data_IF_345726724645
#
_entry.id   IF_345726724645
#
_cell.length_a   1.000
_cell.length_b   1.000
_cell.length_c   1.000
_cell.angle_alpha   90.00
_cell.angle_beta   90.00
_cell.angle_gamma   90.00
#
_symmetry.space_group_name_H-M   'P 1'
#
loop_
_entity.id
_entity.type
_entity.pdbx_description
1 polymer ?
#
# COMPACT_ATOMS: atom_id res chain seq x y z
N UNK A 1 -24.26 18.75 -11.82
CA UNK A 1 -22.93 17.83 -11.27
C UNK A 1 -23.12 17.88 -10.06
N UNK A 2 -23.55 16.93 -8.99
CA UNK A 2 -23.06 16.88 -7.62
C UNK A 2 -21.80 16.51 -7.20
N UNK A 3 -21.64 17.07 -5.77
CA UNK A 3 -20.62 17.19 -5.41
C UNK A 3 -20.13 15.72 -5.06
N UNK A 4 -20.69 14.95 -4.85
CA UNK A 4 -20.08 13.32 -4.52
C UNK A 4 -20.10 12.80 -5.74
N UNK A 5 -20.94 13.15 -7.21
CA UNK A 5 -20.16 12.37 -8.34
C UNK A 5 -18.62 12.94 -8.55
N UNK A 6 -18.08 14.10 -7.61
CA UNK A 6 -16.67 14.24 -8.38
C UNK A 6 -15.82 13.67 -7.13
N UNK A 7 -16.68 13.87 -5.98
CA UNK A 7 -15.55 12.59 -5.07
C UNK A 7 -15.51 11.38 -5.22
N UNK A 8 -16.75 10.83 -6.04
CA UNK A 8 -16.35 9.31 -6.50
C UNK A 8 -15.09 9.29 -7.42
N UNK A 9 -15.51 10.23 -8.27
CA UNK A 9 -14.59 9.81 -9.88
C UNK A 9 -13.17 9.78 -9.30
N UNK A 10 -12.78 10.81 -8.01
CA UNK A 10 -11.41 10.39 -7.95
C UNK A 10 -10.82 9.58 -6.52
N UNK A 11 -11.89 9.00 -5.75
CA UNK A 11 -11.91 7.50 -4.97
C UNK A 11 -11.54 6.39 -5.70
N UNK A 12 -12.50 6.25 -7.40
CA UNK A 12 -12.11 5.26 -8.15
C UNK A 12 -10.40 5.43 -8.19
N UNK A 13 -10.26 6.75 -8.89
CA UNK A 13 -8.55 6.53 -8.92
C UNK A 13 -7.56 6.15 -7.50
N UNK A 14 -8.04 6.91 -6.50
CA UNK A 14 -7.31 6.58 -5.42
C UNK A 14 -7.24 4.70 -5.39
N UNK A 15 -8.68 4.25 -5.25
CA UNK A 15 -8.94 2.78 -5.12
C UNK A 15 -8.03 2.03 -6.16
N UNK A 16 -7.76 2.39 -7.01
CA UNK A 16 -6.67 1.89 -7.96
C UNK A 16 -5.42 1.47 -7.65
N UNK A 17 -4.87 3.06 -6.99
CA UNK A 17 -3.36 3.64 -6.92
C UNK A 17 -3.31 2.16 -4.93
N UNK A 18 -4.65 2.43 -4.41
CA UNK A 18 -4.21 1.70 -3.60
C UNK A 18 -4.42 0.32 -3.37
N UNK A 19 -5.00 -0.13 -4.39
CA UNK A 19 -4.91 -1.82 -4.42
C UNK A 19 -3.48 -2.54 -4.89
N UNK A 20 -2.77 -1.74 -5.44
CA UNK A 20 -1.17 -1.47 -6.01
C UNK A 20 -0.58 -1.39 -4.88
N UNK A 21 -0.59 -0.50 -3.83
CA UNK A 21 0.06 -0.22 -2.73
C UNK A 21 0.23 -1.61 -1.85
N UNK A 22 -1.38 -1.98 -1.50
CA UNK A 22 -1.38 -2.77 -0.67
C UNK A 22 -0.70 -4.52 -1.18
N UNK A 23 -0.82 -4.34 -2.63
CA UNK A 23 0.14 -5.62 -3.50
C UNK A 23 1.07 -5.51 -2.87
N UNK A 24 2.01 -4.12 -2.96
CA UNK A 24 3.49 -4.29 -2.90
C UNK A 24 3.48 -4.39 -1.73
N UNK A 25 3.20 -4.10 -0.62
CA UNK A 25 3.43 -3.93 0.68
C UNK A 25 3.57 -5.09 1.36
N UNK A 26 2.40 -5.96 0.93
CA UNK A 26 2.36 -7.49 1.23
C UNK A 26 3.92 -8.12 0.55
N UNK A 27 3.78 -7.77 -0.61
CA UNK A 27 5.41 -8.48 -1.16
C UNK A 27 6.61 -8.10 -0.41
N UNK A 28 6.92 -6.97 0.24
CA UNK A 28 7.83 -6.34 0.86
C UNK A 28 7.79 -6.67 1.79
N UNK A 29 6.93 -6.56 2.68
CA UNK A 29 6.43 -7.67 4.51
C UNK A 29 7.14 -8.81 3.99
N UNK A 30 6.71 -9.28 3.09
CA UNK A 30 7.23 -10.54 2.65
C UNK A 30 8.97 -11.13 2.52
N UNK A 31 8.65 -10.12 1.85
CA UNK A 31 10.47 -10.46 1.14
C UNK A 31 11.59 -9.85 2.16
N UNK A 32 11.21 -9.26 3.42
CA UNK A 32 11.70 -8.73 4.69
C UNK A 32 12.15 -9.47 5.60
N UNK A 33 10.56 -10.38 5.48
CA UNK A 33 10.09 -11.39 6.69
C UNK A 33 11.13 -12.76 6.28
N UNK A 34 10.56 -13.16 4.98
CA UNK A 34 12.01 -14.26 4.78
C UNK A 34 12.92 -14.03 4.64
N UNK A 35 13.41 -12.94 4.38
CA UNK A 35 15.10 -12.35 4.20
C UNK A 35 15.64 -12.30 5.75
N UNK A 36 14.62 -12.25 6.57
CA UNK A 36 14.99 -11.95 7.80
C UNK A 36 16.04 -10.33 8.06
N UNK A 37 15.29 -9.42 7.10
CA UNK A 37 16.40 -7.97 6.51
C UNK A 37 17.70 -8.34 5.95
N UNK A 38 18.26 -9.64 5.98
CA UNK A 38 19.82 -10.04 5.43
C UNK A 38 19.31 -9.66 4.03
N UNK A 39 20.81 -10.07 3.75
CA UNK A 39 21.36 -9.77 1.87
C UNK A 39 21.17 -11.12 1.66
N UNK A 40 20.53 -10.70 0.46
CA UNK A 40 20.03 -12.19 -0.40
C UNK A 40 20.54 -12.16 -2.11
N UNK A 41 20.59 -13.10 -2.93
CA UNK A 41 21.01 -13.07 -3.99
C UNK A 41 19.44 -13.32 -4.63
N UNK A 42 18.99 -12.01 -5.59
CA UNK A 42 18.10 -12.49 -6.62
C UNK A 42 18.39 -13.20 -7.33
N UNK A 43 17.40 -14.04 -8.06
CA UNK A 43 17.35 -15.33 -9.05
C UNK A 43 16.25 -15.49 -9.90
N UNK A 44 15.05 -14.67 -9.31
CA UNK A 44 14.10 -13.96 -10.76
C UNK A 44 14.51 -12.89 -10.95
N UNK A 45 15.87 -12.17 -11.40
CA UNK A 45 16.02 -10.91 -11.68
C UNK A 45 14.71 -10.19 -12.68
N UNK A 46 14.13 -10.73 -13.54
CA UNK A 46 13.02 -10.57 -14.42
C UNK A 46 11.94 -9.68 -13.29
N UNK A 47 11.32 -10.63 -12.62
CA UNK A 47 10.06 -10.47 -11.63
C UNK A 47 10.07 -9.78 -10.25
N UNK A 48 12.30 -8.85 -9.98
CA UNK A 48 12.21 -8.26 -9.40
C UNK A 48 12.46 -6.88 -10.02
N UNK A 49 12.50 -6.52 -11.55
CA UNK A 49 12.34 -5.73 -11.88
C UNK A 49 11.42 -5.22 -12.21
N UNK A 50 10.15 -5.94 -12.50
CA UNK A 50 8.85 -5.89 -12.51
C UNK A 50 8.79 -4.97 -11.39
N UNK A 51 9.07 -5.88 -10.04
CA UNK A 51 8.16 -5.34 -8.57
C UNK A 51 9.01 -3.81 -8.48
N UNK A 52 10.00 -3.30 -9.10
CA UNK A 52 10.63 -2.43 -8.94
C UNK A 52 9.62 -1.55 -10.20
N UNK A 53 9.62 -1.42 -10.99
CA UNK A 53 8.89 -1.01 -12.21
C UNK A 53 7.38 -0.65 -11.37
N UNK A 54 6.86 -1.56 -10.82
CA UNK A 54 5.33 -1.37 -10.25
C UNK A 54 5.36 -0.32 -8.79
N UNK A 55 6.32 -0.76 -8.27
CA UNK A 55 6.34 0.51 -7.13
C UNK A 55 6.60 2.04 -7.38
N UNK A 56 7.46 2.30 -8.64
CA UNK A 56 7.67 3.81 -9.37
C UNK A 56 6.55 4.11 -9.91
N UNK A 57 5.47 2.73 -10.82
CA UNK A 57 4.37 3.60 -11.26
C UNK A 57 3.59 4.00 -10.18
N UNK A 58 3.50 3.21 -8.89
CA UNK A 58 2.36 3.57 -7.46
C UNK A 58 2.54 5.32 -7.26
N UNK A 59 4.42 5.29 -7.01
CA UNK A 59 4.55 6.94 -7.06
C UNK A 59 4.06 7.73 -8.11
N UNK A 60 4.48 7.43 -9.14
CA UNK A 60 4.22 8.19 -10.47
C UNK A 60 2.42 9.06 -10.53
N UNK A 61 1.41 7.19 -10.09
CA UNK A 61 -0.08 7.72 -10.27
C UNK A 61 -0.38 8.62 -9.17
N UNK A 62 0.21 8.17 -8.13
CA UNK A 62 -0.09 8.78 -6.60
C UNK A 62 0.28 10.67 -7.29
N UNK A 63 1.46 10.65 -7.81
CA UNK A 63 1.54 12.22 -7.98
C UNK A 63 0.90 13.08 -8.70
N UNK A 64 0.45 11.88 -9.96
CA UNK A 64 -0.09 12.66 -10.93
C UNK A 64 -1.88 12.79 -10.17
N UNK A 65 -2.00 12.07 -9.78
CA UNK A 65 -3.58 12.03 -8.77
C UNK A 65 -2.94 13.73 -8.39
N UNK A 66 -2.07 14.03 -7.29
CA UNK A 66 -1.86 14.82 -6.62
C UNK A 66 -1.94 15.88 -7.08
N UNK A 67 -1.26 16.14 -8.39
CA UNK A 67 -0.96 16.77 -9.95
C UNK A 67 -2.47 17.42 -10.57
N UNK A 68 -3.57 16.53 -10.41
CA UNK A 68 -4.85 16.47 -11.46
C UNK A 68 -5.58 17.49 -10.18
N UNK A 69 -5.84 16.71 -8.79
CA UNK A 69 -6.35 17.94 -8.00
C UNK A 69 -6.23 18.94 -8.10
N UNK A 70 -4.70 19.42 -7.77
CA UNK A 70 -4.73 20.80 -7.59
C UNK A 70 -4.27 22.11 -8.89
N UNK A 71 -4.20 21.28 -9.98
CA UNK A 71 -4.10 22.38 -10.98
C UNK A 71 -5.86 23.38 -11.28
N UNK A 72 -5.24 23.82 -11.95
CA UNK A 72 -6.41 25.21 -12.70
C UNK A 72 -7.91 24.55 -13.03
N UNK A 73 -7.82 23.74 -13.93
CA UNK A 73 -9.24 22.73 -13.28
C UNK A 73 -9.36 21.77 -12.58
N UNK A 74 -8.61 21.58 -11.79
CA UNK A 74 -9.01 20.32 -10.77
C UNK A 74 -9.55 20.56 -9.73
N UNK A 75 -9.39 19.38 -8.69
CA UNK A 75 -10.89 19.42 -7.64
C UNK A 75 -11.11 20.23 -7.05
N UNK A 76 -10.23 20.33 -6.15
CA UNK A 76 -10.19 21.84 -5.11
C UNK A 76 -10.06 23.19 -5.65
N UNK A 77 -10.05 23.29 -7.31
CA UNK A 77 -10.17 24.64 -8.09
C UNK A 77 -11.99 24.57 -8.24
N UNK A 78 -12.62 23.71 -8.06
CA UNK A 78 -14.02 22.72 -8.35
C UNK A 78 -14.97 23.32 -6.79
N UNK A 79 -14.16 22.78 -5.52
CA UNK A 79 -14.70 22.73 -4.00
C UNK A 79 -15.59 24.14 -3.94
N UNK A 80 -15.73 25.33 -4.34
CA UNK A 80 -16.13 26.45 -4.34
C UNK A 80 -17.51 26.80 -4.50
N UNK A 81 -17.61 25.97 -5.89
CA UNK A 81 -18.73 26.01 -6.37
C UNK A 81 -19.67 24.96 -5.32
N UNK A 82 -19.65 24.38 -4.59
CA UNK A 82 -20.01 23.10 -3.90
C UNK A 82 -20.48 23.68 -2.53
N UNK A 83 -20.11 25.08 -2.11
CA UNK A 83 -19.79 25.33 -0.56
C UNK A 83 -20.95 25.06 0.32
N UNK A 84 -22.55 25.19 -0.20
CA UNK A 84 -23.60 24.54 -0.38
C UNK A 84 -23.58 23.08 0.16
N UNK A 85 -23.32 21.91 -0.17
CA UNK A 85 -23.13 20.87 -0.13
C UNK A 85 -22.57 20.42 1.13
N UNK A 86 -20.97 21.29 1.59
CA UNK A 86 -19.76 21.05 2.18
C UNK A 86 -20.44 22.53 3.60
N UNK A 87 -21.36 22.81 3.84
CA UNK A 87 -21.98 23.41 5.12
C UNK A 87 -21.85 22.74 6.32
N UNK A 88 -22.19 23.12 7.21
CA UNK A 88 -21.53 22.51 8.49
C UNK A 88 -23.04 21.77 8.60
N UNK A 89 -22.76 20.67 9.43
CA UNK A 89 -24.14 19.66 9.17
C UNK A 89 -24.83 19.78 10.73
N UNK A 90 -26.08 19.61 10.48
CA UNK A 90 -27.10 19.89 11.38
C UNK A 90 -28.14 18.84 11.34
N UNK A 91 -28.81 18.71 12.81
CA UNK A 91 -29.48 17.71 12.78
C UNK A 91 -30.21 17.65 11.90
N UNK A 92 -31.10 18.51 11.49
CA UNK A 92 -32.10 18.82 10.73
C UNK A 92 -32.06 18.50 9.42
N UNK A 93 -30.76 18.73 8.56
CA UNK A 93 -29.66 17.90 7.54
C UNK A 93 -29.68 17.08 7.29
N UNK A 94 -29.11 16.06 8.54
CA UNK A 94 -29.24 14.70 8.56
C UNK A 94 -30.40 13.82 8.57
N UNK A 95 -31.39 14.56 9.52
CA UNK A 95 -32.40 13.45 9.31
C UNK A 95 -33.60 13.83 8.06
N UNK A 96 -33.26 14.78 7.30
CA UNK A 96 -33.86 15.55 6.15
C UNK A 96 -33.49 14.36 5.02
N UNK A 97 -31.72 14.10 4.82
CA UNK A 97 -31.09 13.27 3.93
C UNK A 97 -31.11 11.35 4.33
N UNK A 98 -31.61 11.28 5.97
CA UNK A 98 -31.92 9.95 6.48
C UNK A 98 -33.74 9.22 6.16
N UNK A 99 -34.51 10.61 6.12
CA UNK A 99 -35.95 10.06 6.25
C UNK A 99 -35.87 9.51 4.64
N UNK A 100 -35.70 10.23 3.91
CA UNK A 100 -35.37 10.54 2.45
C UNK A 100 -34.86 9.29 1.83
N UNK A 101 -33.98 8.39 2.76
CA UNK A 101 -33.93 6.69 2.25
C UNK A 101 -34.08 5.81 3.42
N UNK A 102 -34.37 6.05 4.58
CA UNK A 102 -34.73 5.20 5.43
C UNK A 102 -36.77 4.80 5.80
N UNK A 103 -37.30 5.80 5.61
CA UNK A 103 -38.86 6.15 6.01
C UNK A 103 -39.17 5.59 7.58
N UNK A 104 -38.27 5.36 8.19
CA UNK A 104 -37.99 5.41 9.77
C UNK A 104 -37.26 6.47 10.20
N UNK A 105 -37.55 6.77 11.59
CA UNK A 105 -36.68 7.55 12.21
C UNK A 105 -36.17 7.20 13.07
N UNK A 106 -34.57 7.25 13.09
CA UNK A 106 -33.84 6.28 14.29
C UNK A 106 -33.26 7.40 14.83
N UNK A 107 -33.46 7.91 16.00
CA UNK A 107 -32.85 9.08 16.54
C UNK A 107 -31.16 8.61 17.32
N UNK A 108 -31.06 7.99 17.46
CA UNK A 108 -29.63 7.07 17.58
C UNK A 108 -28.83 7.52 16.59
N UNK A 109 -28.94 6.55 15.19
CA UNK A 109 -28.12 6.41 14.19
C UNK A 109 -28.11 8.13 13.89
N UNK A 110 -29.08 9.09 13.70
CA UNK A 110 -29.22 10.29 12.80
C UNK A 110 -27.87 11.44 13.90
N UNK A 111 -27.67 10.84 15.81
CA UNK A 111 -26.98 11.70 16.28
C UNK A 111 -25.62 11.42 15.82
N UNK A 112 -25.47 9.88 15.71
CA UNK A 112 -24.18 9.31 14.97
C UNK A 112 -23.66 9.72 14.27
N UNK A 113 -24.40 9.68 13.09
CA UNK A 113 -24.15 10.30 11.73
C UNK A 113 -24.04 12.22 12.12
N UNK A 114 -24.65 12.67 12.70
CA UNK A 114 -24.07 13.79 12.86
C UNK A 114 -22.84 14.24 13.76
N UNK A 115 -22.44 13.13 14.74
CA UNK A 115 -21.47 13.52 15.24
C UNK A 115 -20.26 13.45 14.43
N UNK A 116 -20.37 12.11 13.85
CA UNK A 116 -19.46 11.76 12.72
C UNK A 116 -18.86 13.23 11.41
N UNK A 117 -20.00 13.89 11.23
CA UNK A 117 -20.32 14.60 10.18
C UNK A 117 -18.86 16.11 11.01
N UNK A 118 -19.61 16.26 11.76
CA UNK A 118 -19.18 17.34 12.89
C UNK A 118 -17.32 17.72 13.11
N UNK A 119 -17.37 16.07 12.98
CA UNK A 119 -15.83 15.77 13.75
C UNK A 119 -14.86 15.70 12.49
N UNK A 120 -15.63 15.04 11.33
CA UNK A 120 -15.18 15.82 9.94
C UNK A 120 -14.81 16.68 9.22
N UNK A 121 -15.96 17.79 9.52
CA UNK A 121 -16.19 18.94 9.30
C UNK A 121 -15.01 20.17 9.73
N UNK A 122 -15.04 19.31 11.24
CA UNK A 122 -14.43 20.61 12.28
C UNK A 122 -12.83 20.03 11.59
N UNK A 123 -12.18 18.79 11.29
CA UNK A 123 -11.11 18.52 10.42
C UNK A 123 -10.49 19.22 9.35
N UNK A 124 -11.69 19.44 8.25
CA UNK A 124 -11.56 20.07 6.88
C UNK A 124 -11.68 21.52 6.91
N UNK A 125 -12.51 22.17 7.93
CA UNK A 125 -12.32 23.72 7.97
C UNK A 125 -12.34 24.21 9.48
N UNK A 126 -11.15 23.80 10.15
CA UNK A 126 -10.93 24.45 11.76
C UNK A 126 -11.20 26.04 11.53
N UNK A 127 -10.95 26.53 10.44
CA UNK A 127 -11.27 28.57 10.32
C UNK A 127 -12.81 28.62 10.80
N UNK A 128 -13.49 27.50 10.31
CA UNK A 128 -14.99 28.54 10.28
C UNK A 128 -15.65 27.59 11.76
N UNK A 129 -15.07 27.21 12.08
CA UNK A 129 -15.31 26.33 13.87
C UNK A 129 -14.73 27.58 14.95
N UNK A 130 -13.96 27.97 14.48
CA UNK A 130 -12.97 29.24 15.47
C UNK A 130 -13.79 30.59 15.00
N UNK A 131 -14.33 30.39 14.24
CA UNK A 131 -15.20 32.07 13.68
C UNK A 131 -16.47 31.80 13.69
N UNK A 132 -16.98 30.65 14.34
CA UNK A 132 -18.33 30.62 14.42
C UNK A 132 -19.18 30.36 13.56
N UNK A 133 -18.65 29.91 12.16
CA UNK A 133 -19.27 30.10 10.57
C UNK A 133 -19.66 28.40 9.96
N UNK A 134 -21.20 28.64 9.58
CA UNK A 134 -21.31 27.47 9.50
C UNK A 134 -21.09 27.03 7.42
N UNK A 135 -20.79 28.42 7.44
CA UNK A 135 -20.13 27.92 5.87
C UNK A 135 -19.00 28.42 5.12
N UNK A 136 -18.46 27.57 4.64
CA UNK A 136 -16.84 27.42 4.07
C UNK A 136 -16.99 28.49 3.61
N UNK A 137 -15.38 29.44 3.72
CA UNK A 137 -15.14 30.66 2.40
C UNK A 137 -14.03 30.54 1.63
N UNK A 138 -13.89 31.25 0.65
CA UNK A 138 -12.57 31.12 -0.28
C UNK A 138 -11.33 30.57 0.51
N UNK A 139 -11.13 31.30 1.72
CA UNK A 139 -9.69 30.71 1.99
C UNK A 139 -9.69 29.25 3.09
N UNK A 140 -11.03 28.98 3.69
CA UNK A 140 -11.01 27.65 4.14
C UNK A 140 -10.74 26.87 2.92
N UNK A 141 -10.99 26.78 1.99
CA UNK A 141 -10.63 25.77 0.56
C UNK A 141 -9.45 26.38 0.14
N UNK A 142 -9.02 27.45 0.20
CA UNK A 142 -7.71 27.19 -0.19
C UNK A 142 -6.51 26.81 1.04
N UNK A 143 -6.48 27.11 2.14
CA UNK A 143 -6.20 26.08 3.34
C UNK A 143 -6.39 24.77 3.11
N UNK A 144 -7.32 24.45 2.93
CA UNK A 144 -7.47 22.56 2.48
C UNK A 144 -7.15 22.15 1.40
N UNK A 145 -6.66 23.27 0.20
CA UNK A 145 -6.00 23.12 -1.10
C UNK A 145 -4.35 22.54 -0.63
N UNK A 146 -3.86 23.79 0.00
CA UNK A 146 -2.23 23.88 1.16
C UNK A 146 -2.02 22.76 1.87
N UNK A 147 -2.94 22.06 2.54
CA UNK A 147 -3.07 20.89 3.43
C UNK A 147 -2.82 19.80 2.55
N UNK A 148 -3.68 19.61 1.52
CA UNK A 148 -3.78 18.23 0.59
C UNK A 148 -2.40 18.30 -0.30
N UNK A 149 -2.04 19.77 -0.97
CA UNK A 149 -0.67 19.83 -1.04
C UNK A 149 0.53 19.18 -0.66
N UNK A 150 0.59 19.78 0.62
CA UNK A 150 1.61 19.51 1.60
C UNK A 150 1.64 18.09 1.93
N UNK A 151 0.54 17.51 1.52
CA UNK A 151 0.68 15.95 1.77
C UNK A 151 1.46 14.93 0.47
N UNK A 152 1.03 15.60 -0.72
CA UNK A 152 1.70 15.25 -1.98
C UNK A 152 2.76 15.49 -2.50
N UNK A 153 2.93 17.17 -1.96
CA UNK A 153 5.12 17.61 -2.34
C UNK A 153 5.73 16.51 -2.13
N UNK A 154 5.98 15.47 -1.41
CA UNK A 154 7.53 14.79 -1.27
C UNK A 154 7.06 13.87 -2.00
N UNK A 155 5.83 13.14 -2.82
CA UNK A 155 5.31 12.19 -4.09
C UNK A 155 5.60 13.20 -4.82
N UNK A 156 5.30 14.30 -5.18
CA UNK A 156 5.55 14.90 -6.50
C UNK A 156 7.20 14.88 -6.75
N UNK A 157 7.71 15.34 -6.14
CA UNK A 157 9.34 15.51 -5.43
C UNK A 157 9.88 14.18 -6.26
N UNK A 158 9.48 13.26 -5.22
CA UNK A 158 10.01 11.86 -5.74
C UNK A 158 9.79 11.34 -7.00
N UNK A 159 8.62 11.60 -7.47
CA UNK A 159 8.34 11.34 -8.93
C UNK A 159 9.27 11.99 -9.54
N UNK A 160 9.53 13.29 -9.48
CA UNK A 160 10.26 13.98 -10.68
C UNK A 160 11.78 13.62 -10.49
N UNK A 161 12.08 13.93 -9.69
CA UNK A 161 13.84 13.92 -9.17
C UNK A 161 14.32 12.59 -9.62
N UNK A 162 13.48 11.26 -9.10
CA UNK A 162 14.02 9.73 -8.93
C UNK A 162 13.14 8.79 -10.22
N UNK A 163 12.15 9.20 -10.30
CA UNK A 163 11.34 7.96 -11.32
C UNK A 163 10.86 7.95 -12.45
N UNK A 164 10.30 9.81 -12.64
CA UNK A 164 9.71 9.82 -14.02
C UNK A 164 11.15 10.45 -15.14
N UNK A 165 12.12 10.54 -15.17
CA UNK A 165 13.17 11.03 -15.14
C UNK A 165 14.59 10.31 -15.46
N UNK A 166 14.41 8.90 -15.11
CA UNK A 166 15.80 8.62 -14.62
C UNK A 166 16.68 8.76 -15.54
N UNK A 167 17.02 9.07 -17.09
CA UNK A 167 18.22 9.03 -18.21
C UNK A 167 17.54 10.59 -18.30
N UNK A 168 16.85 11.60 -18.37
CA UNK A 168 16.81 12.96 -18.71
C UNK A 168 18.49 13.87 -18.06
N UNK A 169 17.89 13.70 -16.62
CA UNK A 169 18.41 14.30 -15.54
C UNK A 169 20.48 13.92 -15.16
N UNK A 170 20.36 12.99 -15.50
CA UNK A 170 21.55 12.11 -14.98
C UNK A 170 22.28 13.39 -14.44
N UNK A 171 22.94 13.92 -15.23
CA UNK A 171 23.86 15.30 -14.95
C UNK A 171 23.66 16.34 -13.97
N UNK A 172 22.42 16.65 -13.66
CA UNK A 172 21.36 17.82 -13.10
C UNK A 172 20.87 17.10 -11.90
N UNK A 173 20.91 16.53 -11.17
CA UNK A 173 21.21 15.48 -9.89
C UNK A 173 21.84 16.34 -8.67
N UNK A 174 21.36 17.65 -8.87
CA UNK A 174 22.15 18.16 -7.50
C UNK A 174 21.75 17.87 -6.07
N UNK A 175 20.73 17.90 -5.90
CA UNK A 175 19.75 17.71 -5.12
C UNK A 175 19.43 16.15 -4.52
N UNK A 176 19.91 15.74 -3.45
CA UNK A 176 19.78 13.98 -3.49
C UNK A 176 18.02 14.26 -2.97
N UNK A 177 17.05 13.96 -4.10
CA UNK A 177 16.18 13.79 -3.06
C UNK A 177 15.17 11.99 -2.56
N UNK A 178 15.09 12.51 -1.27
CA UNK A 178 15.22 11.08 -1.19
C UNK A 178 13.83 10.40 -1.49
N UNK A 179 14.19 8.92 -1.61
CA UNK A 179 13.60 8.05 -2.21
C UNK A 179 12.50 7.67 -1.33
N UNK A 180 10.71 7.91 -1.58
CA UNK A 180 9.99 7.44 -0.67
C UNK A 180 9.85 6.09 -0.12
N UNK A 181 10.22 5.42 0.97
CA UNK A 181 9.61 4.10 1.06
C UNK A 181 7.95 3.61 1.13
N UNK A 182 8.04 2.16 1.49
CA UNK A 182 6.27 1.85 1.49
C UNK A 182 5.79 2.61 2.81
N UNK A 183 6.09 2.37 3.85
CA UNK A 183 6.21 3.01 4.98
C UNK A 183 5.66 4.50 4.53
N UNK A 184 6.45 5.31 4.11
CA UNK A 184 6.54 6.91 3.85
C UNK A 184 5.08 6.88 2.97
N UNK A 185 4.99 6.12 2.01
CA UNK A 185 3.91 5.84 1.41
C UNK A 185 2.41 5.68 1.93
N UNK A 186 2.43 4.34 2.98
CA UNK A 186 1.36 4.39 3.77
C UNK A 186 0.75 5.56 4.44
N UNK A 187 2.14 6.19 4.93
CA UNK A 187 1.57 7.44 5.68
C UNK A 187 0.59 8.48 4.87
N UNK A 188 1.03 8.56 4.09
CA UNK A 188 0.41 9.31 3.01
C UNK A 188 -0.87 8.61 2.72
N UNK A 189 -1.26 7.50 1.93
CA UNK A 189 -2.10 6.96 1.65
C UNK A 189 -3.36 7.14 2.61
N UNK A 190 -2.86 7.14 4.05
CA UNK A 190 -4.01 6.95 5.51
C UNK A 190 -4.11 8.52 5.43
N UNK A 191 -3.47 9.88 4.97
CA UNK A 191 -3.54 11.37 5.05
C UNK A 191 -5.02 11.23 3.98
N UNK A 192 -4.48 10.88 2.79
CA UNK A 192 -5.20 11.15 1.79
C UNK A 192 -6.93 10.73 1.72
N UNK A 193 -6.46 9.48 2.15
CA UNK A 193 -8.25 8.68 2.47
C UNK A 193 -8.62 9.34 3.40
N UNK A 194 -8.47 9.56 4.44
CA UNK A 194 -9.38 10.55 5.32
C UNK A 194 -9.75 11.82 5.08
N UNK A 195 -8.74 12.77 4.26
CA UNK A 195 -9.61 13.74 3.83
C UNK A 195 -10.83 13.88 3.00
N UNK A 196 -10.45 12.37 1.98
CA UNK A 196 -11.12 12.00 0.66
C UNK A 196 -12.78 11.82 2.02
N UNK A 197 -12.58 11.13 2.62
CA UNK A 197 -13.70 10.71 3.54
C UNK A 197 -14.17 11.54 4.10
N UNK A 198 -13.87 12.41 5.15
CA UNK A 198 -13.88 13.46 5.59
C UNK A 198 -15.17 14.41 4.61
N UNK A 199 -14.42 14.54 3.41
CA UNK A 199 -15.61 14.92 2.34
C UNK A 199 -16.46 14.36 1.98
N UNK A 200 -16.69 13.01 2.00
CA UNK A 200 -17.66 11.98 1.82
C UNK A 200 -18.59 11.93 2.70
N UNK A 201 -18.17 12.00 3.95
CA UNK A 201 -19.25 11.90 4.82
C UNK A 201 -20.23 13.00 5.41
N UNK A 202 -19.48 14.23 4.76
CA UNK A 202 -20.13 16.17 4.97
C UNK A 202 -21.05 15.89 3.67
N UNK A 203 -20.69 15.57 2.51
CA UNK A 203 -21.40 16.04 1.12
C UNK A 203 -22.65 14.85 1.35
N UNK A 204 -22.20 13.78 1.61
CA UNK A 204 -23.47 12.83 1.29
C UNK A 204 -24.09 12.55 3.20
N UNK A 205 -23.79 13.74 4.24
CA UNK A 205 -24.68 13.53 5.11
C UNK A 205 -24.59 11.76 6.01
N UNK A 206 -23.36 11.09 5.56
CA UNK A 206 -23.35 9.93 6.31
C UNK A 206 -22.43 9.38 7.00
N UNK A 207 -22.51 8.43 7.98
CA UNK A 207 -21.41 8.03 8.73
C UNK A 207 -20.40 6.51 8.07
N UNK A 208 -21.02 5.97 6.89
CA UNK A 208 -20.02 5.38 6.01
C UNK A 208 -19.23 5.73 4.86
N UNK A 209 -17.65 5.93 5.71
CA UNK A 209 -16.89 6.25 4.89
C UNK A 209 -16.35 5.38 4.12
N UNK A 210 -15.13 5.40 2.41
CA UNK A 210 -15.12 4.41 1.97
C UNK A 210 -14.60 3.20 2.20
N UNK A 211 -14.35 1.96 2.18
CA UNK A 211 -14.12 1.28 2.69
C UNK A 211 -12.14 0.39 2.45
N UNK A 212 -11.96 -0.22 3.69
CA UNK A 212 -10.63 -0.03 3.64
C UNK A 212 -10.67 -1.47 2.78
N UNK A 213 -9.73 -1.53 1.87
CA UNK A 213 -9.52 -2.51 0.70
C UNK A 213 -8.54 -3.53 0.87
N UNK A 214 -8.87 -3.91 2.12
CA UNK A 214 -7.32 -4.97 2.49
C UNK A 214 -7.71 -6.06 2.10
N UNK A 215 -6.80 -6.68 0.68
CA UNK A 215 -6.88 -7.53 -0.74
C UNK A 215 -6.46 -9.04 0.73
N UNK A 216 -7.79 -10.05 0.84
CA UNK A 216 -8.03 -11.28 1.44
C UNK A 216 -6.46 -12.52 1.32
N UNK A 217 -6.58 -11.79 -0.21
CA UNK A 217 -5.96 -13.15 -0.78
C UNK A 217 -4.48 -12.50 -1.22
N UNK A 218 -3.96 -11.55 -0.21
CA UNK A 218 -2.84 -10.97 -0.57
C UNK A 218 -1.44 -11.75 -0.14
N UNK A 219 -1.32 -12.47 1.02
CA UNK A 219 -0.38 -13.17 1.64
C UNK A 219 0.09 -14.45 0.72
N UNK A 220 -0.47 -15.04 0.63
CA UNK A 220 -0.26 -16.52 -1.00
C UNK A 220 0.91 -16.02 -1.99
N UNK A 221 -0.04 -15.03 -2.34
CA UNK A 221 0.69 -14.55 -4.13
C UNK A 221 2.16 -13.63 -3.52
N UNK A 222 2.04 -12.99 -2.22
CA UNK A 222 3.11 -12.55 -1.76
C UNK A 222 4.35 -13.16 -1.75
N UNK A 223 3.86 -14.40 -1.04
CA UNK A 223 4.88 -15.72 -0.85
C UNK A 223 5.91 -16.43 -2.12
N UNK A 224 4.27 -16.62 -2.90
CA UNK A 224 4.96 -16.98 -4.43
C UNK A 224 5.39 -15.79 -5.04
N UNK A 225 5.70 -14.40 -5.61
CA UNK A 225 6.26 -13.60 -5.68
C UNK A 225 7.68 -13.57 -5.45
N UNK A 226 7.62 -13.37 -4.16
CA UNK A 226 9.11 -13.30 -3.11
C UNK A 226 9.85 -14.88 -3.80
N UNK A 227 9.12 -15.91 -3.62
CA UNK A 227 9.85 -17.24 -4.20
C UNK A 227 10.43 -16.95 -5.59
N UNK A 228 9.74 -16.77 -6.72
CA UNK A 228 10.09 -15.98 -7.60
C UNK A 228 11.18 -15.50 -7.60
N UNK A 229 11.37 -14.10 -7.12
CA UNK A 229 12.58 -13.45 -6.79
C UNK A 229 13.54 -14.15 -6.24
N UNK A 230 13.78 -14.80 -5.54
CA UNK A 230 14.43 -15.23 -4.46
C UNK A 230 15.09 -16.90 -4.94
N UNK A 231 14.77 -17.55 -5.41
CA UNK A 231 14.45 -19.07 -5.92
C UNK A 231 14.35 -18.75 -7.73
N UNK A 232 13.90 -18.43 -8.19
CA UNK A 232 13.59 -18.52 -9.98
C UNK A 232 12.57 -18.81 -10.41
N UNK A 233 12.07 -19.94 -11.53
CA UNK A 233 11.11 -20.18 -11.64
C UNK A 233 10.70 -21.13 -11.28
N UNK A 234 9.35 -21.73 -11.42
CA UNK A 234 8.47 -22.78 -10.89
C UNK A 234 9.46 -24.25 -10.62
N UNK A 235 10.35 -24.26 -12.05
CA UNK A 235 11.11 -25.30 -11.94
C UNK A 235 12.18 -25.23 -10.75
N UNK A 236 12.72 -24.41 -10.60
CA UNK A 236 14.20 -24.07 -9.78
C UNK A 236 13.38 -24.13 -8.18
N UNK A 237 11.80 -23.48 -8.13
CA UNK A 237 10.88 -23.46 -6.62
C UNK A 237 10.96 -24.87 -6.26
N UNK A 238 10.57 -26.39 -6.96
CA UNK A 238 10.28 -27.16 -6.68
C UNK A 238 11.47 -28.05 -6.57
N UNK A 239 12.44 -27.70 -7.14
CA UNK A 239 13.90 -28.25 -7.07
C UNK A 239 14.43 -28.21 -6.23
N UNK A 240 14.16 -26.35 -5.60
CA UNK A 240 14.77 -26.19 -4.10
C UNK A 240 13.74 -26.50 -2.82
N UNK A 241 12.55 -26.73 -3.70
CA UNK A 241 12.01 -27.21 -2.25
C UNK A 241 11.76 -28.96 -1.99
N UNK A 242 12.70 -29.31 -2.72
CA UNK A 242 12.95 -31.10 -2.92
C UNK A 242 11.65 -31.87 -3.72
N UNK A 243 11.00 -31.49 -4.21
CA UNK A 243 9.44 -31.85 -4.71
C UNK A 243 9.78 -32.35 -6.03
N UNK A 244 9.59 -33.79 -5.76
CA UNK A 244 9.76 -34.25 -7.50
C UNK A 244 8.26 -34.35 -8.01
N UNK A 245 7.94 -34.41 -9.33
CA UNK A 245 6.56 -34.71 -9.68
C UNK A 245 6.00 -35.75 -9.00
N UNK A 246 6.40 -36.81 -8.83
CA UNK A 246 5.71 -37.71 -8.12
C UNK A 246 5.27 -37.70 -6.90
N UNK A 247 5.79 -37.16 -5.98
CA UNK A 247 5.32 -36.20 -4.38
C UNK A 247 4.34 -35.83 -5.29
N UNK A 248 3.83 -34.60 -5.72
CA UNK A 248 2.71 -34.21 -5.66
C UNK A 248 2.03 -35.22 -6.59
N UNK A 249 2.19 -35.95 -6.80
CA UNK A 249 1.23 -36.78 -8.04
C UNK A 249 0.85 -38.24 -6.73
N UNK A 250 1.68 -38.43 -6.34
CA UNK A 250 1.47 -39.72 -5.85
C UNK A 250 1.11 -39.64 -4.05
N UNK A 251 1.08 -38.72 -3.46
CA UNK A 251 1.00 -37.87 -2.07
C UNK A 251 0.20 -36.30 -1.62
N UNK A 252 -0.10 -35.66 -3.08
CA UNK A 252 -0.89 -34.40 -2.18
C UNK A 252 0.29 -33.49 -1.74
N UNK A 253 1.48 -33.66 -1.70
CA UNK A 253 2.84 -32.84 -1.35
C UNK A 253 2.48 -31.46 -2.05
N UNK A 254 2.75 -30.00 -1.58
CA UNK A 254 2.59 -28.99 -1.91
C UNK A 254 3.99 -28.05 -1.76
N UNK A 255 4.23 -27.34 -2.59
CA UNK A 255 5.45 -26.63 -2.53
C UNK A 255 5.62 -25.84 -1.12
N UNK A 256 4.50 -25.25 -0.79
CA UNK A 256 4.49 -23.89 0.51
C UNK A 256 4.80 -25.24 1.55
N UNK A 257 4.90 -26.60 2.00
CA UNK A 257 4.88 -26.62 3.12
C UNK A 257 6.60 -27.34 3.61
N UNK A 258 7.16 -26.98 1.97
CA UNK A 258 8.81 -26.82 2.35
C UNK A 258 9.43 -25.96 2.29
N UNK A 259 8.41 -24.43 2.07
CA UNK A 259 9.28 -23.24 2.26
C UNK A 259 10.03 -22.51 3.61
N UNK A 260 9.11 -22.97 4.52
CA UNK A 260 9.87 -22.48 5.40
C UNK A 260 10.82 -23.11 6.35
N UNK A 261 11.20 -24.35 6.21
CA UNK A 261 12.55 -25.53 6.33
C UNK A 261 13.85 -24.78 5.43
N UNK A 262 13.47 -24.71 4.22
CA UNK A 262 14.40 -24.21 2.75
C UNK A 262 15.04 -22.50 3.00
N UNK A 263 14.08 -21.74 3.67
CA UNK A 263 14.41 -19.99 3.93
C UNK A 263 15.26 -20.49 5.22
N UNK A 264 15.05 -21.26 6.60
CA UNK A 264 16.00 -21.30 7.75
C UNK A 264 17.32 -21.89 7.05
N UNK A 265 17.29 -22.89 6.22
CA UNK A 265 18.66 -23.78 6.13
C UNK A 265 19.27 -22.56 5.46
N UNK A 266 18.89 -21.33 4.41
CA UNK A 266 19.40 -20.42 3.71
C UNK A 266 20.04 -19.50 4.69
N UNK A 267 19.30 -19.17 5.73
CA UNK A 267 19.68 -18.34 6.56
C UNK A 267 20.97 -19.31 7.54
N UNK A 268 20.88 -20.47 8.25
CA UNK A 268 21.99 -20.71 9.20
C UNK A 268 23.15 -20.63 7.90
N UNK A 269 23.03 -21.30 6.75
CA UNK A 269 24.81 -21.41 6.11
C UNK A 269 24.46 -19.71 5.73
N UNK A 270 23.86 -18.83 5.43
CA UNK A 270 24.22 -17.75 5.37
C UNK A 270 25.25 -16.83 6.73
N UNK A 271 24.68 -17.25 7.89
CA UNK A 271 24.94 -16.93 9.57
C UNK A 271 26.55 -18.28 9.35
N UNK A 272 26.69 -18.78 8.96
CA UNK A 272 27.76 -19.98 9.02
C UNK A 272 28.84 -19.15 8.26
N UNK A 273 28.66 -18.66 7.19
CA UNK A 273 29.24 -18.54 6.02
C UNK A 273 29.50 -19.73 5.36
N UNK A 274 28.49 -20.83 5.19
CA UNK A 274 29.37 -22.00 4.09
C UNK A 274 28.32 -21.87 2.96
N UNK A 275 28.93 -22.48 2.19
CA UNK A 275 28.63 -22.91 0.61
C UNK A 275 27.36 -23.95 0.69
N UNK A 276 27.56 -25.20 1.54
CA UNK A 276 27.03 -26.13 1.74
C UNK A 276 26.84 -26.55 3.01
N UNK A 277 25.84 -27.17 3.59
CA UNK A 277 25.65 -28.04 4.61
C UNK A 277 26.06 -29.58 5.07
N UNK A 278 27.28 -30.05 5.18
CA UNK A 278 27.79 -31.39 4.80
C UNK A 278 26.93 -32.35 6.20
N UNK A 279 27.12 -33.69 6.61
CA UNK A 279 26.52 -34.06 7.55
C UNK A 279 26.73 -34.09 8.70
N UNK A 280 27.13 -33.22 9.31
CA UNK A 280 27.91 -33.02 10.39
C UNK A 280 26.96 -31.83 10.92
N UNK A 281 26.54 -30.85 9.81
CA UNK A 281 26.02 -29.34 10.05
C UNK A 281 24.45 -29.54 9.96
N UNK A 282 23.93 -30.61 8.91
CA UNK A 282 22.92 -30.82 9.05
C UNK A 282 22.25 -31.68 10.38
N UNK A 283 23.15 -33.01 10.99
CA UNK A 283 23.05 -33.06 12.01
C UNK A 283 22.46 -31.18 13.00
N UNK A 284 23.54 -30.20 13.04
CA UNK A 284 23.19 -29.42 13.77
C UNK A 284 22.48 -28.64 14.17
N UNK A 285 22.15 -28.35 11.92
CA UNK A 285 20.91 -27.69 12.04
C UNK A 285 19.32 -28.45 12.34
N UNK A 286 19.15 -29.86 12.40
CA UNK A 286 18.12 -30.72 12.62
C UNK A 286 18.15 -30.10 14.43
N UNK A 287 19.43 -30.66 15.20
CA UNK A 287 19.03 -30.34 16.88
C UNK A 287 18.38 -28.89 17.29
N UNK A 288 18.71 -27.54 15.89
CA UNK A 288 18.33 -26.97 16.37
C UNK A 288 16.97 -25.88 16.23
N UNK A 289 16.97 -26.78 14.66
CA UNK A 289 15.51 -26.40 14.25
C UNK A 289 14.59 -27.20 13.87
N UNK A 290 14.54 -28.37 14.50
CA UNK A 290 13.84 -29.99 14.50
C UNK A 290 13.83 -31.00 13.53
N UNK A 291 13.12 -31.49 13.61
CA UNK A 291 13.19 -33.16 12.78
C UNK A 291 12.58 -32.88 11.32
N UNK A 292 13.78 -32.25 10.36
CA UNK A 292 12.90 -32.54 8.96
C UNK A 292 13.55 -33.66 8.19
N UNK A 293 13.31 -34.80 8.86
CA UNK A 293 13.58 -35.77 8.13
C UNK A 293 13.18 -36.31 7.06
N UNK A 294 12.05 -35.83 6.78
CA UNK A 294 11.00 -36.07 5.65
C UNK A 294 11.57 -34.88 4.63
N UNK A 295 12.45 -34.36 4.54
CA UNK A 295 12.75 -33.07 3.94
C UNK A 295 14.42 -33.39 3.22
N UNK A 296 14.15 -33.69 1.86
CA UNK A 296 15.84 -34.35 1.46
C UNK A 296 15.71 -33.06 0.55
N UNK A 297 16.45 -32.23 1.15
CA UNK A 297 16.88 -30.67 0.67
C UNK A 297 18.03 -31.15 -0.16
N UNK A 298 17.73 -30.77 -1.53
CA UNK A 298 18.92 -30.93 -2.61
C UNK A 298 20.33 -29.92 -2.45
N UNK A 299 21.26 -30.44 -2.52
CA UNK A 299 22.74 -29.50 -2.43
C UNK A 299 22.65 -28.40 -3.62
N UNK A 300 22.43 -27.48 -3.25
CA UNK A 300 22.12 -26.42 -4.30
C UNK A 300 23.70 -25.26 -4.09
N UNK A 301 24.20 -25.40 -4.75
CA UNK A 301 25.22 -24.38 -5.18
C UNK A 301 24.67 -22.99 -5.03
N UNK A 302 25.13 -21.86 -4.24
CA UNK A 302 24.94 -20.33 -4.37
C UNK A 302 26.12 -19.62 -4.39
N UNK A 303 26.23 -19.04 -5.64
CA UNK A 303 27.46 -17.82 -5.31
C UNK A 303 26.80 -16.59 -4.58
N UNK A 304 27.47 -16.35 -3.75
CA UNK A 304 26.63 -14.85 -2.93
C UNK A 304 27.73 -13.86 -3.76
N UNK A 305 26.92 -13.10 -4.03
CA UNK A 305 27.40 -11.65 -4.44
C UNK A 305 26.25 -11.33 -5.36
N UNK A 306 25.33 -10.23 -4.29
CA UNK A 306 24.80 -8.54 -4.97
C UNK A 306 24.76 -7.75 -4.18
N UNK A 307 25.16 -6.65 -4.60
CA UNK A 307 25.10 -5.01 -3.76
C UNK A 307 23.83 -4.68 -3.44
N UNK A 308 22.68 -5.17 -2.62
CA UNK A 308 21.22 -3.97 -3.07
C UNK A 308 21.93 -2.58 -2.11
N UNK A 309 22.30 -1.43 -2.74
CA UNK A 309 21.88 -0.15 -1.84
C UNK A 309 20.45 0.20 -2.12
#
# INVERSE_FOLDING_TARGET
>A
MKLINLIEEHERYFLIVKKRFYFLENILKELDSTTKSKRFNIRGDVIYQMLRDSYSMLVIDLASIGRGMIRKKGFFRKLPNFAKELEKPTQKLIAKSYFAAHQRQDSFLESLILKSCLESYGRLFPGCISKGKSMPTQDDFNDLKENFYSICEAIIKDRDRNRAHSYENAETRKESVRLLTIKDLEEKFFKLEKLMNDLRLICSNSSYGSNDVNFSNSEGMAKSIVDLILIGDHNSINIAFGISQDMKDSFGIYPYEYRNPYYEELHYRHEKKIQYINEEEARKFREIHGDYSKIKLPIVSLNFEIIVK
#
